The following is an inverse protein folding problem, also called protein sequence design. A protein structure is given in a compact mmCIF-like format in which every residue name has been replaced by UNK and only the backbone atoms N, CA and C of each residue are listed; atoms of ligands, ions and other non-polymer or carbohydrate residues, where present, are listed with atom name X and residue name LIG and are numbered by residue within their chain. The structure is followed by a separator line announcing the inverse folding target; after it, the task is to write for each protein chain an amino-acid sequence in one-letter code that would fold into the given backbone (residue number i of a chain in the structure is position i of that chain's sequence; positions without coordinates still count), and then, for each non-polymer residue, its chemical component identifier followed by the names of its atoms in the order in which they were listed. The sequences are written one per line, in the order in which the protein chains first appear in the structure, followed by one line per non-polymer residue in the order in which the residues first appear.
data_IF_413503478623
#
_entry.id   IF_413503478623
#
_cell.length_a   1.000
_cell.length_b   1.000
_cell.length_c   1.000
_cell.angle_alpha   90.00
_cell.angle_beta   90.00
_cell.angle_gamma   90.00
#
_symmetry.space_group_name_H-M   'P 1'
#
loop_
_entity.id
_entity.type
_entity.pdbx_description
1 polymer ?
#
# COMPACT_ATOMS: atom_id res chain seq x y z
N UNK A 1 11.13 1.08 4.85
CA UNK A 1 11.72 2.41 5.02
C UNK A 1 13.44 1.81 5.58
N UNK A 2 13.22 0.71 6.52
CA UNK A 2 14.50 0.11 7.66
C UNK A 2 16.02 -0.28 7.15
N UNK A 3 15.61 -0.70 5.85
CA UNK A 3 16.97 -0.85 4.92
C UNK A 3 17.31 0.42 4.41
N UNK A 4 16.63 1.56 4.00
CA UNK A 4 17.14 2.35 3.89
C UNK A 4 17.97 3.27 4.85
N UNK A 5 17.20 3.61 6.07
CA UNK A 5 18.00 4.20 7.78
C UNK A 5 19.15 3.27 8.01
N UNK A 6 19.14 1.91 7.81
CA UNK A 6 20.30 0.85 8.30
C UNK A 6 21.28 1.22 7.06
N UNK A 7 20.84 1.24 5.99
CA UNK A 7 21.91 1.35 5.17
C UNK A 7 22.83 2.84 5.53
N UNK A 8 22.35 3.95 5.78
CA UNK A 8 22.70 4.99 6.07
C UNK A 8 23.43 5.23 7.50
N UNK A 9 23.27 4.33 8.27
CA UNK A 9 23.71 4.47 9.54
C UNK A 9 24.80 3.69 9.03
N UNK A 10 24.90 2.51 8.29
CA UNK A 10 26.12 1.94 8.49
C UNK A 10 27.20 2.72 7.42
N UNK A 11 26.49 3.73 6.90
CA UNK A 11 27.48 4.09 5.89
C UNK A 11 28.38 5.33 6.70
N UNK A 12 27.75 5.97 7.88
CA UNK A 12 28.13 6.97 8.50
C UNK A 12 29.07 6.21 9.31
N UNK A 13 29.02 5.02 9.55
CA UNK A 13 30.46 4.37 10.34
C UNK A 13 30.97 3.80 9.72
N UNK A 14 30.75 3.01 8.45
CA UNK A 14 32.28 2.90 7.45
C UNK A 14 33.07 3.97 6.88
N UNK A 15 32.53 5.27 6.73
CA UNK A 15 32.87 6.84 6.85
C UNK A 15 32.95 6.53 5.24
N UNK A 16 32.07 6.23 4.20
CA UNK A 16 31.77 5.82 2.81
C UNK A 16 31.88 4.86 1.87
N UNK A 17 31.01 4.49 1.17
CA UNK A 17 31.71 2.91 0.01
C UNK A 17 32.78 3.09 -0.58
N UNK A 18 33.69 2.05 -1.59
CA UNK A 18 34.32 1.67 -2.35
C UNK A 18 34.80 2.67 -3.06
N UNK A 19 33.71 2.70 -3.60
CA UNK A 19 34.06 3.82 -5.04
C UNK A 19 34.45 5.65 -4.72
N UNK A 20 33.49 5.88 -3.81
CA UNK A 20 33.69 7.23 -2.91
C UNK A 20 35.13 7.56 -2.05
N UNK A 21 35.57 6.17 -1.66
CA UNK A 21 36.71 5.88 -1.09
C UNK A 21 38.06 6.27 -2.32
N UNK A 22 38.26 5.45 -2.95
CA UNK A 22 38.82 5.58 -4.43
C UNK A 22 38.67 6.84 -5.41
N UNK A 23 37.77 7.80 -5.09
CA UNK A 23 37.66 9.25 -6.02
C UNK A 23 38.25 10.17 -5.06
N UNK A 24 37.97 9.53 -3.67
CA UNK A 24 38.70 10.60 -2.87
C UNK A 24 40.24 10.80 -3.08
N UNK A 25 40.51 9.62 -2.47
CA UNK A 25 42.29 9.52 -3.09
C UNK A 25 43.15 10.47 -4.08
N UNK A 26 42.01 10.81 -5.02
CA UNK A 26 42.85 11.78 -5.88
C UNK A 26 42.86 13.12 -5.95
N UNK A 27 42.00 13.73 -4.51
CA UNK A 27 41.87 15.31 -4.50
C UNK A 27 42.56 15.48 -3.35
N UNK A 28 42.85 16.55 -2.94
CA UNK A 28 44.04 17.30 -1.82
C UNK A 28 43.58 16.97 -1.08
N UNK A 29 44.28 16.90 0.88
CA UNK A 29 44.03 16.27 1.80
C UNK A 29 42.30 17.38 2.35
N UNK A 30 42.47 18.68 1.81
CA UNK A 30 42.02 19.54 1.76
C UNK A 30 40.50 19.23 1.55
N UNK A 31 40.58 19.24 0.95
CA UNK A 31 38.81 18.81 -0.25
C UNK A 31 38.71 17.52 0.07
N UNK A 32 39.69 16.46 0.83
CA UNK A 32 38.89 15.34 1.18
C UNK A 32 38.16 15.53 2.47
N UNK A 33 38.79 16.32 3.50
CA UNK A 33 38.39 16.34 4.08
C UNK A 33 37.30 16.88 4.54
N UNK A 34 36.73 18.72 3.38
CA UNK A 34 35.76 19.19 3.07
C UNK A 34 34.59 18.45 2.47
N UNK A 35 34.76 17.92 1.63
CA UNK A 35 34.23 16.41 1.04
C UNK A 35 33.34 15.33 2.15
N UNK A 36 34.41 14.81 3.22
CA UNK A 36 33.85 13.90 4.29
C UNK A 36 32.98 14.71 5.12
N UNK A 37 33.11 15.82 5.58
CA UNK A 37 32.08 16.88 6.74
C UNK A 37 31.09 16.97 5.95
N UNK A 38 30.47 17.60 4.20
CA UNK A 38 29.87 17.81 4.12
C UNK A 38 28.67 16.47 3.56
N UNK A 39 29.38 15.70 3.36
CA UNK A 39 28.94 14.30 2.93
C UNK A 39 27.89 13.54 4.13
N UNK A 40 28.78 13.27 5.25
CA UNK A 40 28.60 13.20 6.47
C UNK A 40 27.25 13.75 6.94
N UNK A 41 27.10 15.27 7.41
CA UNK A 41 26.18 16.23 7.41
C UNK A 41 25.12 15.85 6.46
N UNK A 42 24.93 15.68 5.19
CA UNK A 42 23.71 15.40 4.20
C UNK A 42 23.54 13.89 4.59
N UNK A 43 24.22 12.64 5.18
CA UNK A 43 23.48 11.33 5.39
C UNK A 43 22.92 11.49 7.13
N UNK A 44 23.54 12.22 7.85
CA UNK A 44 22.83 12.69 9.41
C UNK A 44 21.64 13.53 9.28
N UNK A 45 21.70 14.47 8.34
CA UNK A 45 20.12 15.12 8.14
C UNK A 45 19.06 14.27 7.13
N UNK A 46 20.00 13.46 6.54
CA UNK A 46 18.27 12.22 5.65
C UNK A 46 18.49 11.83 6.73
N UNK A 47 18.90 10.93 7.46
CA UNK A 47 18.46 10.20 8.81
C UNK A 47 17.46 11.14 9.74
N UNK A 48 18.12 12.27 10.49
CA UNK A 48 16.92 12.83 11.07
C UNK A 48 15.85 12.97 9.93
N UNK A 49 15.50 13.38 8.91
CA UNK A 49 14.71 13.38 7.80
C UNK A 49 13.92 12.29 8.38
N UNK A 50 14.27 11.24 8.19
CA UNK A 50 13.84 9.75 8.31
C UNK A 50 13.05 9.56 9.59
N UNK A 51 13.89 9.72 10.57
CA UNK A 51 13.10 9.74 11.95
C UNK A 51 12.15 10.42 12.23
N UNK A 52 12.05 11.78 11.87
CA UNK A 52 11.33 13.30 12.05
C UNK A 52 9.67 12.69 11.82
N UNK A 53 9.90 11.89 10.47
CA UNK A 53 8.68 11.48 9.58
C UNK A 53 8.14 10.09 9.63
N UNK A 54 9.07 9.68 9.67
CA UNK A 54 8.81 7.81 10.19
C UNK A 54 8.81 7.42 11.49
N UNK A 55 7.78 6.77 12.07
CA UNK A 55 7.73 5.92 13.36
C UNK A 55 8.24 4.56 13.09
N UNK A 56 9.54 4.19 12.92
CA UNK A 56 9.90 3.61 12.54
C UNK A 56 9.61 1.95 14.36
N UNK A 57 9.58 2.37 15.07
CA UNK A 57 9.31 1.45 16.23
C UNK A 57 7.94 2.10 16.52
N UNK A 58 7.35 2.40 16.07
CA UNK A 58 5.61 2.74 16.93
C UNK A 58 4.54 2.64 16.03
N UNK A 59 4.78 2.82 14.44
CA UNK A 59 3.88 2.60 13.75
C UNK A 59 3.00 1.23 14.06
N UNK A 60 1.47 1.60 14.26
CA UNK A 60 0.61 0.70 14.61
C UNK A 60 0.30 -0.48 13.56
N UNK A 61 1.44 -0.47 12.59
CA UNK A 61 0.86 -1.00 11.15
C UNK A 61 2.41 -2.31 11.64
N UNK A 62 3.13 -2.51 12.32
CA UNK A 62 3.70 -3.18 12.81
C UNK A 62 3.10 -4.21 13.21
N UNK A 63 1.83 -4.51 13.78
CA UNK A 63 1.30 -5.56 14.50
C UNK A 63 0.42 -6.12 13.30
N UNK A 64 0.16 -5.62 12.02
CA UNK A 64 -0.15 -6.16 11.06
C UNK A 64 0.24 -7.00 10.10
N UNK A 65 1.73 -6.96 10.50
CA UNK A 65 2.57 -8.40 9.96
C UNK A 65 2.42 -9.73 10.25
N UNK A 66 1.79 -9.91 11.55
CA UNK A 66 0.96 -11.22 11.28
C UNK A 66 0.41 -11.70 10.07
N UNK A 67 -0.35 -10.77 9.57
CA UNK A 67 -1.69 -10.84 8.74
C UNK A 67 -0.57 -11.54 7.32
N UNK A 68 0.62 -11.44 7.06
CA UNK A 68 1.30 -12.27 6.14
C UNK A 68 1.43 -13.38 5.81
N UNK A 69 1.41 -14.02 7.15
CA UNK A 69 1.34 -15.82 7.43
C UNK A 69 3.17 -16.33 7.05
N UNK A 70 4.05 -15.60 7.19
CA UNK A 70 5.21 -15.71 7.20
C UNK A 70 6.24 -16.51 8.17
N UNK A 71 5.87 -15.85 8.88
CA UNK A 71 6.69 -16.18 10.66
C UNK A 71 5.57 -17.37 11.36
N UNK A 72 6.01 -18.02 12.53
CA UNK A 72 5.29 -18.89 13.23
C UNK A 72 5.07 -17.33 14.38
N UNK A 73 3.82 -17.27 14.33
CA UNK A 73 3.07 -16.09 15.04
C UNK A 73 2.09 -17.16 16.10
N UNK A 74 1.82 -16.45 16.99
CA UNK A 74 1.03 -17.05 18.04
C UNK A 74 -0.64 -15.81 18.45
N UNK A 75 -1.45 -16.19 19.10
CA UNK A 75 -2.63 -15.68 19.17
C UNK A 75 -2.97 -14.09 19.96
N UNK A 76 -1.57 -13.94 20.39
CA UNK A 76 -1.69 -12.93 21.29
C UNK A 76 -0.76 -11.59 20.03
N UNK A 77 -0.57 -12.10 18.94
CA UNK A 77 -0.10 -11.45 17.81
C UNK A 77 -1.46 -10.91 17.00
N UNK A 78 -2.03 -11.99 16.93
CA UNK A 78 -3.72 -11.51 16.27
C UNK A 78 -4.57 -10.45 17.07
N UNK A 79 -4.22 -10.59 18.33
CA UNK A 79 -5.13 -9.62 19.79
C UNK A 79 -4.28 -8.44 19.24
N UNK A 80 -3.09 -7.98 19.07
CA UNK A 80 -2.41 -7.41 18.75
C UNK A 80 -2.90 -6.56 17.37
N UNK A 81 -2.75 -7.21 16.82
CA UNK A 81 -3.70 -6.94 15.38
C UNK A 81 -5.15 -6.16 15.46
N UNK A 82 -5.50 -6.87 16.06
CA UNK A 82 -7.01 -6.42 16.31
C UNK A 82 -7.06 -5.23 16.92
N UNK A 83 -6.29 -4.50 18.50
CA UNK A 83 -6.02 -3.93 18.87
C UNK A 83 -5.51 -3.13 18.10
N UNK A 84 -4.80 -2.54 17.10
CA UNK A 84 -3.90 -2.14 16.39
C UNK A 84 -4.90 -1.49 15.24
N UNK A 85 -6.18 -2.50 14.57
CA UNK A 85 -7.02 -1.80 13.89
C UNK A 85 -8.20 -1.33 14.33
N UNK A 86 -8.22 -1.35 15.83
CA UNK A 86 -9.95 -0.88 16.33
C UNK A 86 -11.13 -1.73 15.78
N UNK A 87 -10.88 -2.78 14.85
CA UNK A 87 -11.98 -3.72 14.68
C UNK A 87 -12.57 -4.20 15.64
N UNK A 88 -14.13 -4.34 15.72
CA UNK A 88 -14.90 -5.22 16.49
C UNK A 88 -15.03 -6.36 16.55
N UNK A 89 -14.54 -7.57 17.08
CA UNK A 89 -14.60 -8.98 16.87
C UNK A 89 -14.88 -9.69 18.23
N UNK A 90 -15.38 -11.21 18.21
CA UNK A 90 -15.70 -11.40 19.26
C UNK A 90 -14.41 -12.70 19.42
N UNK A 91 -13.95 -12.42 20.97
CA UNK A 91 -12.27 -12.90 21.12
C UNK A 91 -12.23 -14.43 21.10
N UNK A 92 -13.66 -15.25 21.99
CA UNK A 92 -13.33 -16.52 21.39
C UNK A 92 -13.60 -16.98 20.31
N UNK A 93 -14.71 -16.63 19.75
CA UNK A 93 -14.76 -17.59 17.98
C UNK A 93 -13.71 -16.88 17.35
N UNK A 94 -13.02 -15.78 17.53
CA UNK A 94 -11.76 -15.14 16.76
C UNK A 94 -10.43 -16.18 17.53
N UNK A 95 -10.70 -16.66 18.64
CA UNK A 95 -9.26 -18.27 18.90
C UNK A 95 -9.60 -19.28 18.75
N UNK A 96 -11.19 -20.00 18.06
CA UNK A 96 -11.12 -20.86 17.55
C UNK A 96 -11.13 -21.02 15.68
N UNK A 97 -11.11 -19.58 15.11
CA UNK A 97 -10.86 -19.13 13.87
C UNK A 97 -9.36 -19.62 13.94
N UNK A 98 -8.60 -18.87 14.56
CA UNK A 98 -6.96 -18.76 14.88
C UNK A 98 -6.57 -20.53 15.22
N UNK A 99 -7.40 -21.12 15.69
CA UNK A 99 -7.26 -22.57 15.69
C UNK A 99 -7.27 -23.53 14.36
N UNK A 100 -7.90 -23.02 13.97
CA UNK A 100 -8.38 -23.57 12.53
C UNK A 100 -7.43 -23.08 11.15
N UNK A 101 -6.94 -21.54 10.97
CA UNK A 101 -5.95 -21.10 10.78
C UNK A 101 -4.49 -21.92 10.94
N UNK A 102 -4.37 -22.07 12.47
CA UNK A 102 -3.03 -22.99 12.09
C UNK A 102 -2.93 -24.24 11.71
N UNK A 103 -3.97 -25.23 11.68
CA UNK A 103 -4.35 -26.20 10.90
C UNK A 103 -3.86 -26.74 9.39
N UNK A 104 -4.51 -25.40 8.77
CA UNK A 104 -4.18 -25.24 7.64
C UNK A 104 -2.80 -24.39 6.92
N UNK A 105 -1.95 -23.95 8.16
CA UNK A 105 -1.23 -22.82 7.99
C UNK A 105 0.26 -23.71 7.02
N UNK A 106 0.26 -25.23 6.90
CA UNK A 106 0.74 -25.79 6.08
C UNK A 106 0.74 -25.88 4.51
N UNK A 107 -0.76 -25.52 4.40
CA UNK A 107 -1.28 -25.29 2.52
C UNK A 107 -0.91 -24.47 2.16
N UNK A 108 -1.19 -23.25 3.00
CA UNK A 108 -0.81 -21.78 2.85
C UNK A 108 0.40 -20.95 2.21
N UNK A 109 2.00 -22.24 2.91
CA UNK A 109 2.76 -21.65 2.53
C UNK A 109 3.35 -21.38 1.04
N UNK A 110 2.94 -22.54 0.02
CA UNK A 110 3.60 -22.29 -0.86
C UNK A 110 2.62 -20.79 -2.09
N UNK A 111 1.89 -20.56 -1.50
CA UNK A 111 0.96 -19.38 -1.79
C UNK A 111 1.90 -18.05 -1.54
N UNK A 112 2.92 -17.23 -2.77
CA UNK A 112 3.13 -16.36 -2.55
C UNK A 112 2.57 -14.86 -2.79
N UNK A 113 1.37 -14.69 -2.82
CA UNK A 113 0.43 -13.59 -2.30
C UNK A 113 -0.27 -13.65 -1.06
N UNK A 114 -0.17 -12.77 -0.34
CA UNK A 114 -0.90 -12.48 0.75
C UNK A 114 -2.89 -12.63 0.79
N UNK A 115 -2.98 -11.41 -0.25
CA UNK A 115 -4.58 -11.43 -0.24
C UNK A 115 -5.22 -13.09 -1.68
N UNK A 116 -4.04 -13.75 -2.05
CA UNK A 116 -4.38 -15.41 -2.39
C UNK A 116 -4.49 -16.38 -0.89
N UNK A 117 -3.26 -16.24 -0.31
CA UNK A 117 -3.38 -16.69 1.00
C UNK A 117 -5.00 -17.04 1.99
N UNK A 118 -5.40 -15.86 1.72
CA UNK A 118 -6.67 -15.40 2.53
C UNK A 118 -7.77 -15.52 2.39
N UNK A 119 -7.74 -15.54 0.38
CA UNK A 119 -9.06 -16.28 -0.16
C UNK A 119 -8.96 -17.64 -0.11
N UNK A 120 -8.02 -17.95 0.00
CA UNK A 120 -7.94 -19.83 0.23
C UNK A 120 -8.27 -20.49 1.37
N UNK A 121 -7.72 -19.54 2.66
CA UNK A 121 -8.51 -19.88 3.52
C UNK A 121 -9.76 -19.77 3.97
N UNK A 122 -10.56 -18.86 3.39
CA UNK A 122 -11.45 -18.08 3.41
C UNK A 122 -12.89 -19.22 2.52
N UNK A 123 -12.60 -19.52 1.62
CA UNK A 123 -13.09 -20.52 0.35
C UNK A 123 -13.65 -21.56 1.53
N UNK A 124 -12.66 -22.39 2.76
CA UNK A 124 -12.86 -23.72 3.23
C UNK A 124 -13.02 -23.46 4.44
N UNK A 125 -13.07 -22.32 5.01
CA UNK A 125 -13.25 -22.03 6.25
C UNK A 125 -14.20 -20.90 6.86
N UNK A 126 -15.16 -21.17 7.65
CA UNK A 126 -16.41 -20.32 8.00
C UNK A 126 -15.46 -19.69 9.26
N UNK A 127 -14.81 -18.12 8.78
CA UNK A 127 -13.98 -17.42 9.95
C UNK A 127 -14.49 -16.05 9.73
N UNK A 128 -15.34 -15.25 9.85
CA UNK A 128 -16.48 -14.36 9.93
C UNK A 128 -15.30 -13.11 11.18
N UNK A 129 -14.36 -13.44 11.97
CA UNK A 129 -13.96 -12.24 13.10
C UNK A 129 -12.61 -12.10 11.99
N UNK A 130 -11.43 -13.33 11.70
CA UNK A 130 -10.79 -12.85 11.50
C UNK A 130 -10.79 -12.53 9.44
N UNK A 131 -11.54 -12.61 9.19
CA UNK A 131 -12.32 -11.90 8.14
C UNK A 131 -12.57 -10.28 7.66
N UNK A 132 -13.32 -10.17 9.38
CA UNK A 132 -13.68 -8.64 9.47
C UNK A 132 -12.16 -8.00 9.71
N UNK A 133 -11.14 -8.76 10.23
CA UNK A 133 -9.57 -8.02 10.75
C UNK A 133 -9.05 -7.62 9.15
N UNK A 134 -8.70 -8.81 8.28
CA UNK A 134 -8.46 -9.17 6.90
C UNK A 134 -8.74 -7.98 5.77
N UNK A 135 -9.87 -7.94 5.83
CA UNK A 135 -10.47 -6.95 4.66
C UNK A 135 -10.10 -5.93 5.40
N UNK A 136 -10.82 -5.27 6.36
CA UNK A 136 -10.08 -4.27 7.33
C UNK A 136 -8.55 -3.57 6.94
N UNK A 137 -7.65 -4.48 7.04
CA UNK A 137 -6.45 -4.19 7.11
C UNK A 137 -5.86 -4.12 5.45
N UNK A 138 -6.36 -5.21 4.72
CA UNK A 138 -5.71 -5.20 3.34
C UNK A 138 -6.50 -4.36 2.33
N UNK A 139 -7.44 -3.58 3.09
CA UNK A 139 -8.06 -2.19 1.96
C UNK A 139 -7.62 -0.80 2.50
N UNK A 140 -6.33 -1.07 3.06
CA UNK A 140 -5.70 0.00 3.43
C UNK A 140 -4.64 0.36 2.64
N UNK A 141 -4.61 1.49 1.78
CA UNK A 141 -3.86 1.16 0.83
C UNK A 141 -2.09 1.47 1.08
N UNK A 142 -1.12 0.55 1.19
CA UNK A 142 0.28 1.03 1.09
C UNK A 142 0.41 2.42 0.91
N UNK A 143 0.37 2.45 -0.42
CA UNK A 143 0.80 3.80 -1.11
C UNK A 143 -0.34 4.87 -1.59
N UNK A 144 0.12 6.19 -1.05
CA UNK A 144 -0.37 7.39 -2.34
C UNK A 144 -0.49 7.23 -3.62
N UNK A 145 0.23 6.30 -4.89
CA UNK A 145 0.24 6.41 -5.79
C UNK A 145 -0.57 5.83 -6.28
N UNK A 146 -1.18 5.39 -6.03
CA UNK A 146 -3.15 5.45 -6.49
C UNK A 146 -3.96 6.37 -6.52
N UNK A 147 -4.13 7.22 -4.88
CA UNK A 147 -4.79 8.32 -4.95
C UNK A 147 -4.01 9.42 -5.81
N UNK A 148 -2.64 9.32 -6.60
CA UNK A 148 -1.98 10.75 -7.37
C UNK A 148 -2.53 9.99 -8.87
N UNK A 149 -2.68 8.81 -8.72
CA UNK A 149 -3.69 8.46 -10.32
C UNK A 149 -4.67 8.86 -10.33
N UNK A 150 -5.71 8.63 -9.12
CA UNK A 150 -6.88 9.63 -9.34
C UNK A 150 -6.49 11.02 -9.71
N UNK A 151 -5.89 11.42 -8.91
CA UNK A 151 -5.87 13.26 -8.80
C UNK A 151 -5.51 14.09 -10.59
N UNK A 152 -4.38 12.62 -10.99
CA UNK A 152 -3.88 12.84 -12.60
C UNK A 152 -5.07 12.37 -13.21
N UNK A 153 -6.12 11.81 -13.04
CA UNK A 153 -6.77 11.71 -14.17
C UNK A 153 -8.24 12.57 -14.02
N UNK A 154 -8.00 12.97 -12.79
CA UNK A 154 -8.98 14.46 -12.22
C UNK A 154 -8.25 15.13 -13.00
N UNK A 155 -7.10 15.68 -13.00
CA UNK A 155 -6.99 16.97 -13.77
C UNK A 155 -6.85 16.89 -15.11
N UNK A 156 -7.07 15.30 -15.63
CA UNK A 156 -7.43 15.51 -17.05
C UNK A 156 -8.42 15.71 -17.92
N UNK A 157 -9.54 15.37 -16.40
CA UNK A 157 -11.18 15.71 -16.93
C UNK A 157 -11.34 16.91 -16.36
N UNK A 158 -11.04 17.50 -15.27
CA UNK A 158 -10.94 18.89 -14.97
C UNK A 158 -9.67 19.97 -15.20
N UNK A 159 -9.70 20.14 -16.54
CA UNK A 159 -8.84 21.31 -17.21
C UNK A 159 -9.63 22.03 -17.33
N UNK A 160 -9.19 23.80 -17.09
CA UNK A 160 -9.83 25.60 -17.34
C UNK A 160 -9.75 25.14 -18.97
N UNK A 161 -8.81 24.25 -19.87
CA UNK A 161 -9.02 24.57 -21.13
C UNK A 161 -9.90 23.60 -22.23
N UNK A 162 -10.46 23.15 -21.72
CA UNK A 162 -11.21 21.86 -22.17
C UNK A 162 -12.54 21.77 -21.96
N UNK A 163 -13.25 21.69 -20.75
CA UNK A 163 -14.44 22.25 -20.74
C UNK A 163 -15.06 22.45 -19.14
N UNK A 164 -16.22 23.77 -18.90
CA UNK A 164 -17.07 23.89 -17.69
C UNK A 164 -17.91 22.60 -17.73
N UNK A 165 -17.62 21.62 -17.26
CA UNK A 165 -18.29 20.55 -17.14
C UNK A 165 -18.97 20.91 -15.32
N UNK A 166 -19.76 20.60 -15.25
CA UNK A 166 -20.60 20.51 -14.05
C UNK A 166 -19.99 19.22 -13.14
N UNK A 167 -19.78 19.43 -12.04
CA UNK A 167 -19.07 18.56 -10.65
C UNK A 167 -19.63 17.50 -11.00
N UNK A 168 -21.26 17.23 -10.68
CA UNK A 168 -22.01 15.82 -11.18
C UNK A 168 -21.03 14.99 -12.20
N UNK A 169 -21.31 15.42 -13.64
CA UNK A 169 -20.57 14.87 -14.50
C UNK A 169 -19.36 14.75 -14.55
N UNK A 170 -18.12 15.36 -13.63
CA UNK A 170 -16.78 14.98 -13.24
C UNK A 170 -16.75 13.51 -12.57
N UNK A 171 -17.52 13.95 -11.71
CA UNK A 171 -18.00 12.31 -10.55
C UNK A 171 -18.29 11.37 -11.81
N UNK A 172 -19.10 11.38 -12.51
CA UNK A 172 -19.45 10.22 -12.89
C UNK A 172 -18.37 9.91 -13.84
N UNK A 173 -17.94 11.17 -14.56
CA UNK A 173 -16.92 9.90 -15.90
C UNK A 173 -15.97 9.66 -15.36
N UNK A 174 -15.36 10.70 -14.17
CA UNK A 174 -14.14 9.63 -13.07
C UNK A 174 -14.30 8.26 -12.70
N UNK A 175 -15.68 8.00 -12.45
CA UNK A 175 -16.65 6.65 -11.41
C UNK A 175 -16.31 5.78 -12.75
N UNK A 176 -16.87 6.13 -14.09
CA UNK A 176 -16.46 5.49 -15.24
C UNK A 176 -15.35 5.27 -15.56
N UNK A 177 -14.54 5.90 -15.64
CA UNK A 177 -12.47 5.77 -15.80
C UNK A 177 -11.77 4.98 -14.33
N UNK A 178 -12.41 5.15 -13.79
CA UNK A 178 -11.32 4.43 -12.20
C UNK A 178 -11.86 2.89 -12.47
N UNK A 179 -13.67 2.55 -12.26
CA UNK A 179 -14.18 1.43 -12.45
C UNK A 179 -13.94 0.34 -12.85
N UNK A 180 -14.46 0.79 -14.29
CA UNK A 180 -14.44 -0.07 -15.71
C UNK A 180 -13.42 0.17 -16.28
N UNK A 181 -12.96 -1.26 -16.34
CA UNK A 181 -12.06 -1.89 -17.39
C UNK A 181 -12.37 -1.59 -18.57
N UNK A 182 -11.62 -1.60 -19.58
CA UNK A 182 -12.06 -0.68 -20.89
C UNK A 182 -12.66 -2.26 -21.55
N UNK A 183 -12.13 -3.21 -21.25
CA UNK A 183 -12.76 -4.33 -22.15
C UNK A 183 -14.48 -4.73 -20.99
N UNK A 184 -14.92 -4.55 -20.01
CA UNK A 184 -15.93 -4.69 -19.96
C UNK A 184 -17.17 -3.61 -20.62
N UNK A 185 -16.89 -3.00 -20.57
CA UNK A 185 -17.76 -1.75 -21.41
C UNK A 185 -17.42 -1.91 -23.41
N UNK A 186 -16.60 -2.45 -23.96
CA UNK A 186 -16.31 -2.88 -25.21
C UNK A 186 -17.13 -4.47 -25.43
N UNK A 187 -17.47 -5.19 -24.46
CA UNK A 187 -18.34 -6.35 -24.78
C UNK A 187 -19.35 -6.35 -24.27
N UNK A 188 -19.83 -4.94 -24.00
CA UNK A 188 -21.55 -4.65 -24.10
C UNK A 188 -21.91 -4.38 -25.40
N UNK A 189 -22.27 -4.91 -26.20
CA UNK A 189 -22.35 -4.07 -28.26
C UNK A 189 -23.60 -3.39 -27.56
N UNK A 190 -24.99 -3.89 -26.66
CA UNK A 190 -26.06 -2.67 -26.53
C UNK A 190 -26.16 -1.25 -26.40
N UNK A 191 -25.25 -1.53 -24.74
CA UNK A 191 -24.68 0.08 -24.24
C UNK A 191 -23.95 0.97 -25.27
N UNK A 192 -22.96 0.31 -26.17
CA UNK A 192 -22.54 0.79 -27.41
C UNK A 192 -23.15 1.61 -28.27
N UNK A 193 -23.96 0.36 -29.08
CA UNK A 193 -25.15 1.00 -29.59
C UNK A 193 -25.79 2.41 -29.46
N UNK A 194 -26.53 1.99 -27.94
CA UNK A 194 -26.98 3.49 -27.12
C UNK A 194 -26.42 4.22 -26.88
N UNK A 195 -24.98 3.78 -27.00
CA UNK A 195 -24.17 5.48 -26.66
C UNK A 195 -24.02 6.22 -27.93
N UNK A 196 -23.73 5.28 -29.30
CA UNK A 196 -23.51 5.86 -30.17
C UNK A 196 -25.04 5.92 -30.78
N UNK A 197 -26.19 6.04 -30.68
CA UNK A 197 -27.36 6.27 -31.33
C UNK A 197 -27.58 7.94 -30.76
N UNK A 198 -27.76 8.75 -31.49
CA UNK A 198 -28.51 10.42 -31.10
C UNK A 198 -29.69 10.12 -30.48
N UNK A 199 -30.14 9.24 -29.75
CA UNK A 199 -31.59 8.61 -28.86
C UNK A 199 -31.49 9.53 -27.64
N UNK A 200 -32.06 10.61 -27.41
CA UNK A 200 -32.11 11.31 -25.90
C UNK A 200 -32.48 9.99 -24.97
N UNK A 201 -31.19 9.72 -24.03
CA UNK A 201 -31.40 9.04 -23.06
C UNK A 201 -33.06 9.52 -22.55
N UNK A 202 -34.06 8.34 -22.69
CA UNK A 202 -35.31 8.47 -21.79
C UNK A 202 -34.94 7.61 -20.32
N UNK A 203 -34.59 8.39 -19.71
CA UNK A 203 -34.66 7.62 -18.11
C UNK A 203 -35.90 7.54 -17.72
N UNK A 204 -36.90 6.27 -17.76
CA UNK A 204 -37.78 6.34 -17.44
C UNK A 204 -37.85 6.86 -15.82
N UNK A 205 -39.20 7.87 -15.76
CA UNK A 205 -39.45 8.25 -14.51
C UNK A 205 -39.43 7.28 -13.70
N UNK A 206 -38.96 7.67 -12.32
CA UNK A 206 -38.69 6.28 -11.51
C UNK A 206 -39.98 7.01 -10.57
#
# INVERSE_FOLDING_TARGET
MDRLRSSLQQRIQDKFGYKVNQCLKKLSAADQKCFRNEAANVYERSLEYLQKWFPFDTTPLKHFSVLGLKDNFNFNDIVAAVEASGVSVNGDELYNEFCLLREVMSKLKDIDRVDTKWVEFFINNDSPNLFKLVEHVLCIPVSNAFVERVFSIMKNIWSDEKNRMRVELVKAEFCVKTNFKKTLLLENKVLLQAARSNKKYIFKNL
#
